data_IF_470705675195
#
_entry.id   IF_470705675195
#
_cell.length_a   1.000
_cell.length_b   1.000
_cell.length_c   1.000
_cell.angle_alpha   90.00
_cell.angle_beta   90.00
_cell.angle_gamma   90.00
#
_symmetry.space_group_name_H-M   'P 1'
#
loop_
_entity.id
_entity.type
_entity.pdbx_description
1 polymer ?
2 non-polymer ?
3 non-polymer ?
4 non-polymer ?
5 water ?
#
# COMPACT_ATOMS: atom_id res chain seq x y z
N UNK A 2 7.71 26.12 -26.72
CA UNK A 2 7.94 24.95 -25.82
C UNK A 2 7.36 25.19 -24.44
N UNK A 3 7.37 26.46 -24.03
CA UNK A 3 6.63 26.97 -22.84
C UNK A 3 5.11 26.63 -22.82
N UNK A 4 4.50 26.60 -23.99
CA UNK A 4 3.09 26.28 -24.13
C UNK A 4 2.70 24.82 -23.73
N UNK A 5 3.63 23.87 -23.90
CA UNK A 5 3.40 22.46 -23.55
C UNK A 5 3.92 22.09 -22.17
N UNK A 6 4.65 23.01 -21.55
CA UNK A 6 5.26 22.82 -20.24
C UNK A 6 4.61 23.77 -19.27
N UNK A 7 4.72 23.47 -17.98
CA UNK A 7 4.12 24.29 -16.95
C UNK A 7 4.93 24.21 -15.66
N UNK A 8 4.67 25.18 -14.78
CA UNK A 8 5.18 25.15 -13.41
C UNK A 8 4.09 24.50 -12.57
N UNK A 9 4.44 23.46 -11.85
CA UNK A 9 3.45 22.67 -11.13
C UNK A 9 3.66 22.91 -9.67
N UNK A 10 2.57 23.26 -8.99
CA UNK A 10 2.57 23.53 -7.55
C UNK A 10 1.48 22.70 -6.89
N UNK A 11 1.57 22.47 -5.56
CA UNK A 11 0.47 21.74 -4.92
C UNK A 11 -0.84 22.53 -5.00
N UNK A 12 -1.93 21.82 -5.23
CA UNK A 12 -3.31 22.38 -5.14
C UNK A 12 -4.13 21.37 -4.38
N UNK A 13 -4.62 21.76 -3.22
CA UNK A 13 -5.37 20.83 -2.39
C UNK A 13 -6.87 21.13 -2.43
N UNK A 14 -7.66 20.15 -2.87
CA UNK A 14 -9.11 20.33 -2.95
C UNK A 14 -9.79 19.21 -2.17
N UNK A 15 -10.56 19.58 -1.15
CA UNK A 15 -11.29 18.60 -0.34
C UNK A 15 -10.36 17.58 0.29
N UNK A 16 -9.27 18.08 0.89
CA UNK A 16 -8.21 17.29 1.57
C UNK A 16 -7.36 16.41 0.62
N UNK A 17 -7.55 16.60 -0.69
CA UNK A 17 -6.89 15.79 -1.76
C UNK A 17 -5.91 16.72 -2.50
N UNK A 18 -4.66 16.32 -2.64
CA UNK A 18 -3.76 17.09 -3.49
C UNK A 18 -4.01 16.68 -4.94
N UNK A 19 -4.46 17.60 -5.77
CA UNK A 19 -4.93 17.21 -7.13
C UNK A 19 -3.86 17.40 -8.20
N UNK A 20 -2.64 17.74 -7.77
CA UNK A 20 -1.50 17.84 -8.70
C UNK A 20 -0.37 16.93 -8.21
N UNK A 21 0.58 16.66 -9.10
CA UNK A 21 1.75 15.87 -8.73
C UNK A 21 2.85 16.38 -9.60
N UNK A 22 4.05 16.40 -9.07
CA UNK A 22 5.19 16.95 -9.78
C UNK A 22 6.06 15.79 -10.32
N UNK A 23 6.23 15.69 -11.66
CA UNK A 23 6.98 14.59 -12.26
C UNK A 23 8.45 14.42 -11.76
N UNK A 24 9.19 15.52 -11.65
CA UNK A 24 10.58 15.48 -11.23
C UNK A 24 10.67 15.09 -9.75
N UNK A 25 9.77 15.66 -8.95
CA UNK A 25 9.71 15.35 -7.52
C UNK A 25 9.38 13.91 -7.26
N UNK A 26 8.44 13.35 -8.05
CA UNK A 26 8.06 11.93 -7.88
C UNK A 26 9.23 11.03 -8.24
N UNK A 27 9.95 11.43 -9.30
CA UNK A 27 11.14 10.72 -9.68
C UNK A 27 12.18 10.78 -8.56
N UNK A 28 12.38 11.94 -7.95
CA UNK A 28 13.34 12.02 -6.84
C UNK A 28 12.89 11.19 -5.64
N UNK A 29 11.60 11.07 -5.47
CA UNK A 29 11.06 10.31 -4.36
C UNK A 29 11.30 8.81 -4.55
N UNK A 30 11.00 8.35 -5.76
CA UNK A 30 11.28 6.98 -6.11
C UNK A 30 12.78 6.71 -5.95
N UNK A 31 13.62 7.64 -6.42
CA UNK A 31 15.08 7.45 -6.37
C UNK A 31 15.60 7.33 -4.92
N UNK A 32 15.09 8.21 -4.04
CA UNK A 32 15.38 8.17 -2.61
C UNK A 32 15.02 6.80 -1.97
N UNK A 33 13.87 6.23 -2.32
CA UNK A 33 13.46 4.91 -1.85
C UNK A 33 14.39 3.80 -2.39
N UNK A 34 14.69 3.85 -3.67
CA UNK A 34 15.70 2.97 -4.23
C UNK A 34 17.03 3.07 -3.47
N UNK A 35 17.50 4.31 -3.25
CA UNK A 35 18.84 4.51 -2.67
C UNK A 35 18.88 3.98 -1.25
N UNK A 36 17.74 4.07 -0.56
CA UNK A 36 17.56 3.46 0.76
C UNK A 36 17.81 1.98 0.68
N UNK A 37 17.10 1.30 -0.21
CA UNK A 37 17.22 -0.14 -0.38
C UNK A 37 18.67 -0.50 -0.70
N UNK A 38 19.28 0.18 -1.67
CA UNK A 38 20.64 -0.17 -2.07
C UNK A 38 21.66 0.20 -0.98
N UNK A 39 21.41 1.28 -0.23
CA UNK A 39 22.28 1.62 0.91
C UNK A 39 22.24 0.54 2.00
N UNK A 40 21.06 0.04 2.33
CA UNK A 40 20.92 -1.03 3.33
C UNK A 40 21.54 -2.34 2.83
N UNK A 41 21.41 -2.59 1.53
CA UNK A 41 22.04 -3.75 0.90
C UNK A 41 21.06 -4.79 0.39
N UNK A 42 21.57 -5.75 -0.41
CA UNK A 42 20.76 -6.80 -1.03
C UNK A 42 20.03 -7.68 -0.01
N UNK A 43 18.94 -8.31 -0.43
CA UNK A 43 18.24 -9.31 0.37
C UNK A 43 18.43 -10.69 -0.28
N UNK A 44 18.92 -11.64 0.51
CA UNK A 44 19.21 -13.00 0.03
C UNK A 44 17.96 -13.86 0.01
N UNK A 45 17.83 -14.72 -1.00
CA UNK A 45 16.73 -15.70 -1.10
C UNK A 45 15.35 -15.10 -1.29
N UNK A 46 15.28 -14.01 -2.04
CA UNK A 46 14.01 -13.35 -2.34
C UNK A 46 13.51 -13.84 -3.68
N UNK A 47 12.28 -13.48 -4.04
CA UNK A 47 11.71 -13.94 -5.33
C UNK A 47 12.42 -13.24 -6.50
N UNK A 48 12.42 -13.85 -7.67
CA UNK A 48 13.11 -13.26 -8.82
C UNK A 48 12.15 -12.73 -9.87
N UNK A 49 10.89 -13.14 -9.76
CA UNK A 49 9.84 -12.79 -10.72
C UNK A 49 8.59 -12.47 -9.88
N UNK A 50 8.24 -11.18 -9.81
CA UNK A 50 7.28 -10.68 -8.81
C UNK A 50 6.17 -9.92 -9.51
N UNK A 51 4.94 -10.32 -9.23
CA UNK A 51 3.77 -9.51 -9.57
C UNK A 51 3.35 -8.65 -8.36
N UNK A 52 3.29 -7.32 -8.50
CA UNK A 52 2.76 -6.41 -7.46
C UNK A 52 1.41 -5.85 -7.94
N UNK A 53 0.35 -6.23 -7.26
CA UNK A 53 -0.97 -5.67 -7.52
C UNK A 53 -1.23 -4.42 -6.64
N UNK A 54 -1.23 -3.24 -7.27
CA UNK A 54 -1.25 -1.95 -6.54
C UNK A 54 0.18 -1.47 -6.41
N UNK A 55 0.88 -1.33 -7.54
CA UNK A 55 2.32 -1.13 -7.53
C UNK A 55 2.84 0.33 -7.67
N UNK A 56 1.95 1.32 -7.75
CA UNK A 56 2.35 2.68 -8.17
C UNK A 56 2.60 3.66 -7.02
N UNK A 57 2.00 3.41 -5.84
CA UNK A 57 2.22 4.31 -4.69
C UNK A 57 2.29 3.50 -3.41
N UNK A 58 2.74 4.14 -2.35
CA UNK A 58 2.58 3.64 -0.96
C UNK A 58 3.29 2.31 -0.77
N UNK A 59 2.61 1.39 -0.07
CA UNK A 59 3.26 0.14 0.26
C UNK A 59 3.56 -0.80 -0.92
N UNK A 60 2.69 -0.83 -1.92
CA UNK A 60 2.94 -1.70 -3.09
C UNK A 60 4.10 -1.16 -3.92
N UNK A 61 4.21 0.17 -4.05
CA UNK A 61 5.41 0.76 -4.67
C UNK A 61 6.69 0.38 -3.94
N UNK A 62 6.64 0.46 -2.62
CA UNK A 62 7.79 0.07 -1.78
C UNK A 62 8.11 -1.43 -1.95
N UNK A 63 7.10 -2.28 -2.10
CA UNK A 63 7.32 -3.69 -2.36
C UNK A 63 8.01 -3.88 -3.71
N UNK A 64 7.57 -3.12 -4.71
CA UNK A 64 8.17 -3.22 -6.03
C UNK A 64 9.62 -2.84 -6.01
N UNK A 65 9.94 -1.78 -5.26
CA UNK A 65 11.32 -1.26 -5.17
C UNK A 65 12.18 -2.26 -4.40
N UNK A 66 11.64 -2.78 -3.30
CA UNK A 66 12.34 -3.78 -2.51
C UNK A 66 12.64 -5.05 -3.33
N UNK A 67 11.62 -5.59 -3.98
CA UNK A 67 11.78 -6.80 -4.80
C UNK A 67 12.81 -6.59 -5.89
N UNK A 68 12.67 -5.48 -6.62
CA UNK A 68 13.59 -5.15 -7.73
C UNK A 68 15.00 -4.80 -7.30
N UNK A 69 15.15 -3.82 -6.42
CA UNK A 69 16.46 -3.29 -6.09
C UNK A 69 17.10 -3.89 -4.84
N UNK A 70 16.29 -4.60 -4.04
CA UNK A 70 16.77 -5.39 -2.89
C UNK A 70 17.01 -6.83 -3.25
N UNK A 71 16.02 -7.50 -3.87
CA UNK A 71 16.19 -8.92 -4.28
C UNK A 71 16.58 -9.17 -5.73
N UNK A 72 16.72 -8.11 -6.53
CA UNK A 72 17.11 -8.24 -7.92
C UNK A 72 16.02 -8.80 -8.81
N UNK A 73 14.75 -8.63 -8.41
CA UNK A 73 13.66 -9.24 -9.14
C UNK A 73 13.27 -8.47 -10.39
N UNK A 74 12.85 -9.24 -11.40
CA UNK A 74 12.00 -8.73 -12.46
C UNK A 74 10.61 -8.46 -11.88
N UNK A 75 10.01 -7.31 -12.19
CA UNK A 75 8.71 -6.99 -11.61
C UNK A 75 7.67 -6.58 -12.65
N UNK A 76 6.48 -7.20 -12.52
CA UNK A 76 5.31 -6.84 -13.30
C UNK A 76 4.36 -6.12 -12.35
N UNK A 77 4.04 -4.85 -12.62
CA UNK A 77 3.21 -4.06 -11.72
C UNK A 77 1.83 -3.80 -12.30
N UNK A 78 0.83 -3.77 -11.43
CA UNK A 78 -0.54 -3.49 -11.83
C UNK A 78 -1.01 -2.31 -11.00
N UNK A 79 -1.62 -1.32 -11.64
CA UNK A 79 -2.14 -0.17 -10.95
C UNK A 79 -3.24 0.53 -11.74
N UNK A 80 -3.75 1.64 -11.19
CA UNK A 80 -4.85 2.38 -11.80
C UNK A 80 -4.53 3.86 -11.61
N UNK A 81 -3.92 4.46 -12.63
CA UNK A 81 -3.38 5.82 -12.49
C UNK A 81 -3.77 6.67 -13.70
N UNK A 82 -3.65 8.00 -13.57
CA UNK A 82 -4.01 8.89 -14.69
C UNK A 82 -2.75 9.44 -15.31
N UNK A 83 -2.54 9.16 -16.60
CA UNK A 83 -1.42 9.74 -17.34
C UNK A 83 -1.52 11.26 -17.31
N UNK A 84 -0.38 11.94 -17.43
CA UNK A 84 -0.32 13.38 -17.55
C UNK A 84 -0.76 13.84 -18.92
N UNK A 85 -1.28 15.06 -19.00
CA UNK A 85 -1.43 15.72 -20.31
C UNK A 85 -1.06 17.18 -20.23
N UNK A 86 -0.99 17.82 -21.39
CA UNK A 86 -0.75 19.24 -21.47
C UNK A 86 -1.66 19.98 -20.47
N UNK A 87 -1.09 20.86 -19.64
CA UNK A 87 -1.86 21.63 -18.64
C UNK A 87 -2.48 20.85 -17.47
N UNK A 88 -2.28 19.54 -17.41
CA UNK A 88 -3.03 18.69 -16.48
C UNK A 88 -2.15 17.52 -15.95
N UNK A 89 -1.40 17.76 -14.84
CA UNK A 89 -0.50 16.79 -14.27
C UNK A 89 -1.21 15.48 -14.03
N UNK A 90 -0.50 14.37 -14.25
CA UNK A 90 -1.07 13.05 -14.04
C UNK A 90 -1.03 12.78 -12.56
N UNK A 91 -1.41 11.57 -12.16
CA UNK A 91 -1.35 11.24 -10.73
C UNK A 91 0.07 10.89 -10.32
N UNK A 92 0.35 11.00 -9.02
CA UNK A 92 1.70 10.72 -8.50
C UNK A 92 2.13 9.28 -8.83
N UNK A 93 1.21 8.35 -8.73
CA UNK A 93 1.52 6.95 -9.07
C UNK A 93 1.95 6.76 -10.52
N UNK A 94 1.41 7.58 -11.41
CA UNK A 94 1.81 7.55 -12.82
C UNK A 94 3.29 7.95 -12.94
N UNK A 95 3.62 9.11 -12.38
CA UNK A 95 5.00 9.58 -12.37
C UNK A 95 5.92 8.66 -11.60
N UNK A 96 5.45 8.11 -10.48
CA UNK A 96 6.28 7.18 -9.74
C UNK A 96 6.66 5.98 -10.61
N UNK A 97 5.68 5.44 -11.33
CA UNK A 97 5.96 4.26 -12.18
C UNK A 97 6.82 4.59 -13.37
N UNK A 98 6.66 5.79 -13.93
CA UNK A 98 7.53 6.23 -15.01
C UNK A 98 8.99 6.20 -14.51
N UNK A 99 9.19 6.73 -13.31
CA UNK A 99 10.53 6.78 -12.68
C UNK A 99 11.05 5.36 -12.39
N UNK A 100 10.16 4.51 -11.89
CA UNK A 100 10.54 3.12 -11.64
C UNK A 100 11.05 2.41 -12.93
N UNK A 101 10.29 2.50 -14.01
CA UNK A 101 10.70 1.88 -15.28
C UNK A 101 12.07 2.41 -15.75
N UNK A 102 12.28 3.72 -15.61
CA UNK A 102 13.54 4.35 -15.96
C UNK A 102 14.70 3.81 -15.09
N UNK A 103 14.50 3.72 -13.77
CA UNK A 103 15.60 3.24 -12.93
C UNK A 103 15.87 1.74 -13.06
N UNK A 104 14.80 0.98 -13.31
CA UNK A 104 14.94 -0.44 -13.51
C UNK A 104 15.77 -0.73 -14.75
N UNK A 105 15.42 -0.07 -15.85
CA UNK A 105 16.12 -0.20 -17.12
C UNK A 105 17.58 0.15 -16.97
N UNK A 106 17.88 1.20 -16.22
CA UNK A 106 19.29 1.51 -15.93
C UNK A 106 20.07 0.38 -15.26
N UNK A 107 19.44 -0.34 -14.34
CA UNK A 107 20.09 -1.43 -13.63
C UNK A 107 19.97 -2.76 -14.39
N UNK A 108 19.38 -2.72 -15.58
CA UNK A 108 19.18 -3.90 -16.41
C UNK A 108 18.12 -4.84 -15.86
N UNK A 109 17.15 -4.30 -15.11
CA UNK A 109 16.07 -5.13 -14.59
C UNK A 109 14.82 -4.94 -15.46
N UNK A 110 14.15 -6.04 -15.77
CA UNK A 110 12.81 -6.00 -16.36
C UNK A 110 11.76 -5.19 -15.51
N UNK A 111 11.02 -4.33 -16.20
CA UNK A 111 9.89 -3.57 -15.59
C UNK A 111 8.82 -3.38 -16.65
N UNK A 112 7.65 -3.98 -16.42
CA UNK A 112 6.48 -3.80 -17.26
C UNK A 112 5.32 -3.50 -16.30
N UNK A 113 4.36 -2.70 -16.76
CA UNK A 113 3.23 -2.33 -15.94
C UNK A 113 1.94 -2.40 -16.75
N UNK A 114 0.83 -2.60 -16.03
CA UNK A 114 -0.49 -2.72 -16.61
C UNK A 114 -1.33 -1.69 -15.83
N UNK A 115 -1.90 -0.73 -16.55
CA UNK A 115 -2.73 0.32 -15.95
C UNK A 115 -4.17 0.00 -16.27
N UNK A 116 -4.97 -0.24 -15.23
CA UNK A 116 -6.39 -0.62 -15.42
C UNK A 116 -6.93 -1.23 -14.15
N UNK A 117 -8.19 -1.63 -14.20
CA UNK A 117 -8.88 -2.10 -13.00
C UNK A 117 -8.49 -3.53 -12.63
N UNK A 118 -7.74 -3.65 -11.54
CA UNK A 118 -7.29 -4.95 -11.04
C UNK A 118 -8.41 -5.92 -10.60
N UNK A 119 -9.61 -5.37 -10.38
CA UNK A 119 -10.77 -6.13 -9.92
C UNK A 119 -11.39 -6.88 -11.14
N UNK A 120 -11.04 -6.46 -12.36
CA UNK A 120 -11.61 -7.00 -13.59
C UNK A 120 -10.89 -8.25 -14.12
N UNK A 121 -11.66 -9.14 -14.75
CA UNK A 121 -11.10 -10.30 -15.43
C UNK A 121 -10.15 -9.91 -16.56
N UNK A 122 -10.52 -8.90 -17.34
CA UNK A 122 -9.68 -8.42 -18.44
C UNK A 122 -8.25 -8.11 -17.99
N UNK A 123 -8.10 -7.36 -16.90
CA UNK A 123 -6.77 -7.02 -16.40
C UNK A 123 -6.01 -8.25 -15.90
N UNK A 124 -6.74 -9.18 -15.29
CA UNK A 124 -6.16 -10.46 -14.87
C UNK A 124 -5.65 -11.19 -16.13
N UNK A 125 -6.43 -11.18 -17.20
CA UNK A 125 -6.02 -11.81 -18.47
C UNK A 125 -4.80 -11.11 -19.07
N UNK A 126 -4.82 -9.79 -19.14
CA UNK A 126 -3.65 -9.03 -19.65
C UNK A 126 -2.39 -9.32 -18.84
N UNK A 127 -2.54 -9.47 -17.52
CA UNK A 127 -1.45 -9.81 -16.61
C UNK A 127 -0.87 -11.22 -16.85
N UNK A 128 -1.77 -12.18 -17.03
CA UNK A 128 -1.40 -13.56 -17.32
C UNK A 128 -0.60 -13.56 -18.63
N UNK A 129 -1.11 -12.86 -19.65
CA UNK A 129 -0.44 -12.81 -20.95
C UNK A 129 0.97 -12.22 -20.84
N UNK A 130 1.13 -11.15 -20.05
CA UNK A 130 2.44 -10.57 -19.82
C UNK A 130 3.39 -11.57 -19.17
N UNK A 131 2.92 -12.30 -18.14
CA UNK A 131 3.75 -13.26 -17.46
C UNK A 131 4.20 -14.38 -18.44
N UNK A 132 3.25 -14.92 -19.19
CA UNK A 132 3.50 -15.96 -20.21
C UNK A 132 4.51 -15.57 -21.25
N UNK A 133 4.41 -14.34 -21.74
CA UNK A 133 5.28 -13.87 -22.82
C UNK A 133 6.70 -13.59 -22.32
N UNK A 134 6.81 -13.09 -21.09
CA UNK A 134 8.03 -12.45 -20.62
C UNK A 134 8.73 -13.26 -19.54
N UNK A 135 7.96 -13.84 -18.62
CA UNK A 135 8.53 -14.35 -17.39
C UNK A 135 8.39 -15.86 -17.26
N UNK A 136 7.38 -16.44 -17.90
CA UNK A 136 7.10 -17.87 -17.76
C UNK A 136 6.17 -17.98 -16.57
N UNK A 137 6.70 -17.72 -15.38
CA UNK A 137 5.91 -17.76 -14.14
C UNK A 137 6.38 -16.65 -13.22
N UNK A 138 5.60 -16.35 -12.18
CA UNK A 138 6.07 -15.48 -11.10
C UNK A 138 6.22 -16.29 -9.80
N UNK A 139 7.15 -15.85 -8.94
CA UNK A 139 7.48 -16.57 -7.68
C UNK A 139 6.68 -15.95 -6.52
N UNK A 140 6.30 -14.69 -6.68
CA UNK A 140 5.67 -13.92 -5.60
C UNK A 140 4.57 -13.04 -6.14
N UNK A 141 3.49 -12.91 -5.39
CA UNK A 141 2.39 -12.03 -5.73
C UNK A 141 2.10 -11.17 -4.51
N UNK A 142 2.33 -9.87 -4.65
CA UNK A 142 2.01 -8.90 -3.59
C UNK A 142 0.65 -8.30 -3.86
N UNK A 143 -0.23 -8.34 -2.86
CA UNK A 143 -1.55 -7.82 -3.03
C UNK A 143 -1.69 -6.56 -2.18
N UNK A 144 -1.70 -5.42 -2.84
CA UNK A 144 -1.61 -4.12 -2.15
C UNK A 144 -2.56 -3.10 -2.77
N UNK A 145 -3.84 -3.47 -2.92
CA UNK A 145 -4.84 -2.54 -3.44
C UNK A 145 -5.48 -1.76 -2.31
N UNK A 146 -5.66 -0.46 -2.52
CA UNK A 146 -6.51 0.35 -1.63
C UNK A 146 -7.47 1.03 -2.56
N UNK A 147 -8.75 0.75 -2.39
CA UNK A 147 -9.72 1.30 -3.30
C UNK A 147 -11.03 1.64 -2.56
N UNK A 148 -11.72 2.72 -2.97
CA UNK A 148 -13.01 3.02 -2.34
C UNK A 148 -14.19 2.26 -2.93
N UNK A 149 -13.96 1.60 -4.08
CA UNK A 149 -15.00 0.90 -4.78
C UNK A 149 -14.50 -0.30 -5.60
N UNK A 150 -15.43 -1.21 -5.89
CA UNK A 150 -15.14 -2.41 -6.69
C UNK A 150 -16.32 -2.80 -7.58
N UNK A 151 -16.06 -2.99 -8.87
CA UNK A 151 -17.05 -3.53 -9.79
C UNK A 151 -16.87 -5.04 -9.79
N UNK A 152 -17.88 -5.77 -9.34
CA UNK A 152 -17.76 -7.23 -9.29
C UNK A 152 -17.60 -7.74 -10.72
N UNK A 153 -16.57 -8.59 -10.98
CA UNK A 153 -16.29 -8.99 -12.36
C UNK A 153 -17.34 -9.95 -12.94
N UNK A 154 -18.12 -10.61 -12.09
CA UNK A 154 -19.13 -11.59 -12.54
C UNK A 154 -20.52 -10.96 -12.68
N UNK A 155 -20.99 -10.29 -11.61
CA UNK A 155 -22.34 -9.71 -11.56
C UNK A 155 -22.42 -8.25 -12.02
N UNK A 156 -21.27 -7.59 -12.22
CA UNK A 156 -21.25 -6.18 -12.63
C UNK A 156 -21.59 -5.16 -11.56
N UNK A 157 -21.92 -5.64 -10.36
CA UNK A 157 -22.35 -4.80 -9.26
C UNK A 157 -21.23 -3.91 -8.69
N UNK A 158 -21.52 -2.62 -8.55
CA UNK A 158 -20.61 -1.66 -7.97
C UNK A 158 -20.78 -1.68 -6.44
N UNK A 159 -19.70 -1.99 -5.72
CA UNK A 159 -19.70 -2.03 -4.26
C UNK A 159 -18.91 -0.81 -3.81
N UNK A 160 -19.42 -0.09 -2.80
CA UNK A 160 -18.67 1.04 -2.21
C UNK A 160 -18.25 0.75 -0.79
N UNK A 161 -16.96 0.96 -0.49
CA UNK A 161 -16.53 0.69 0.87
C UNK A 161 -16.87 1.86 1.79
N UNK A 162 -17.05 1.58 3.09
CA UNK A 162 -17.35 2.61 4.10
C UNK A 162 -16.30 2.64 5.21
N UNK A 163 -16.08 3.81 5.81
CA UNK A 163 -15.14 3.96 6.93
C UNK A 163 -15.93 4.40 8.17
N UNK A 164 -16.62 3.42 8.75
CA UNK A 164 -17.58 3.64 9.84
C UNK A 164 -17.40 2.62 10.96
N UNK A 165 -17.78 2.98 12.20
CA UNK A 165 -17.75 1.97 13.27
C UNK A 165 -18.86 0.94 13.08
N UNK A 166 -18.85 -0.09 13.92
CA UNK A 166 -19.88 -1.12 13.92
C UNK A 166 -20.53 -1.14 15.30
N UNK A 167 -21.85 -1.23 15.36
CA UNK A 167 -22.53 -1.30 16.64
C UNK A 167 -22.98 0.08 17.07
N UNK A 168 -22.10 0.80 17.77
CA UNK A 168 -22.44 2.14 18.28
C UNK A 168 -21.77 3.22 17.45
N UNK A 169 -22.34 4.41 17.48
CA UNK A 169 -21.71 5.59 16.91
C UNK A 169 -20.47 5.89 17.75
N UNK A 170 -19.46 6.49 17.13
CA UNK A 170 -18.22 6.83 17.83
C UNK A 170 -17.90 8.33 17.68
N UNK A 171 -17.38 8.92 18.77
CA UNK A 171 -16.80 10.28 18.76
C UNK A 171 -15.30 10.17 18.45
N UNK A 172 -14.85 10.73 17.33
CA UNK A 172 -13.42 10.68 16.94
C UNK A 172 -12.75 12.07 16.95
N UNK A 173 -11.70 12.24 17.72
CA UNK A 173 -10.90 13.45 17.68
C UNK A 173 -10.03 13.42 16.42
N UNK A 174 -9.88 14.57 15.78
CA UNK A 174 -9.16 14.64 14.54
C UNK A 174 -8.46 15.97 14.38
N UNK A 175 -7.67 16.05 13.31
CA UNK A 175 -7.03 17.29 12.94
C UNK A 175 -7.47 17.62 11.52
N UNK A 176 -8.14 18.76 11.36
CA UNK A 176 -8.54 19.25 10.04
C UNK A 176 -7.29 19.94 9.47
N UNK A 177 -6.67 19.35 8.44
CA UNK A 177 -5.41 19.86 7.92
C UNK A 177 -5.53 21.13 7.07
N UNK A 178 -6.74 21.46 6.62
CA UNK A 178 -6.92 22.73 5.94
C UNK A 178 -7.08 23.88 6.91
N UNK A 179 -7.90 23.71 7.96
CA UNK A 179 -8.08 24.83 8.89
C UNK A 179 -7.08 24.76 10.05
N UNK A 180 -6.34 23.67 10.15
CA UNK A 180 -5.42 23.44 11.26
C UNK A 180 -6.10 23.60 12.60
N UNK A 181 -7.24 22.91 12.74
CA UNK A 181 -7.94 22.86 14.02
C UNK A 181 -8.13 21.43 14.51
N UNK A 182 -7.98 21.24 15.82
CA UNK A 182 -8.24 19.96 16.46
C UNK A 182 -9.74 19.98 16.65
N UNK A 183 -10.41 18.95 16.16
CA UNK A 183 -11.87 18.89 16.24
C UNK A 183 -12.41 17.45 16.24
N UNK A 184 -13.54 17.28 16.92
CA UNK A 184 -14.20 15.97 17.03
C UNK A 184 -15.36 15.91 16.11
N UNK A 185 -15.63 14.71 15.59
CA UNK A 185 -16.89 14.44 14.90
C UNK A 185 -17.43 13.05 15.25
N UNK A 186 -18.74 12.87 15.09
CA UNK A 186 -19.41 11.62 15.42
C UNK A 186 -19.76 10.89 14.14
N UNK A 187 -19.30 9.63 14.03
CA UNK A 187 -19.63 8.79 12.90
C UNK A 187 -20.65 7.73 13.27
N UNK A 188 -21.76 7.70 12.52
CA UNK A 188 -22.82 6.73 12.74
C UNK A 188 -22.33 5.33 12.40
N UNK A 189 -22.95 4.31 13.01
CA UNK A 189 -22.46 2.96 12.75
C UNK A 189 -22.88 2.45 11.38
N UNK A 190 -22.10 1.55 10.80
CA UNK A 190 -22.38 1.01 9.48
C UNK A 190 -23.60 0.11 9.49
N UNK A 191 -24.40 0.18 8.44
CA UNK A 191 -25.47 -0.77 8.19
C UNK A 191 -24.86 -2.08 7.68
N UNK A 192 -25.60 -3.19 7.79
CA UNK A 192 -25.08 -4.49 7.34
C UNK A 192 -24.62 -4.43 5.88
N UNK A 193 -25.38 -3.71 5.08
CA UNK A 193 -25.09 -3.47 3.68
C UNK A 193 -23.73 -2.77 3.46
N UNK A 194 -23.46 -1.73 4.26
CA UNK A 194 -22.17 -1.04 4.18
C UNK A 194 -21.01 -1.93 4.64
N UNK A 195 -21.25 -2.77 5.65
CA UNK A 195 -20.26 -3.76 6.07
C UNK A 195 -19.94 -4.78 4.95
N UNK A 196 -20.98 -5.35 4.33
CA UNK A 196 -20.78 -6.33 3.24
C UNK A 196 -20.12 -5.67 2.02
N UNK A 197 -20.54 -4.45 1.69
CA UNK A 197 -19.91 -3.70 0.63
C UNK A 197 -18.42 -3.47 0.89
N UNK A 198 -18.07 -3.15 2.13
CA UNK A 198 -16.65 -2.90 2.49
C UNK A 198 -15.83 -4.19 2.42
N UNK A 199 -16.44 -5.29 2.87
CA UNK A 199 -15.81 -6.62 2.74
C UNK A 199 -15.62 -6.99 1.25
N UNK A 200 -16.64 -6.75 0.42
CA UNK A 200 -16.53 -6.93 -1.03
C UNK A 200 -15.38 -6.15 -1.69
N UNK A 201 -15.11 -4.93 -1.22
CA UNK A 201 -14.06 -4.10 -1.81
C UNK A 201 -12.67 -4.40 -1.25
N UNK A 202 -12.56 -4.39 0.08
CA UNK A 202 -11.27 -4.47 0.75
C UNK A 202 -11.02 -5.80 1.45
N UNK A 203 -11.99 -6.72 1.36
CA UNK A 203 -11.78 -8.07 1.84
C UNK A 203 -10.87 -8.84 0.86
N UNK A 204 -10.82 -10.15 1.03
CA UNK A 204 -9.87 -10.95 0.32
C UNK A 204 -10.41 -11.72 -0.86
N UNK A 205 -11.67 -11.52 -1.24
CA UNK A 205 -12.19 -12.22 -2.44
C UNK A 205 -11.32 -11.97 -3.70
N UNK A 206 -11.09 -10.70 -4.02
CA UNK A 206 -10.36 -10.41 -5.24
C UNK A 206 -8.92 -10.97 -5.23
N UNK A 207 -8.28 -10.99 -4.06
CA UNK A 207 -6.97 -11.64 -3.88
C UNK A 207 -7.07 -13.14 -4.23
N UNK A 208 -8.14 -13.76 -3.74
CA UNK A 208 -8.43 -15.16 -4.04
C UNK A 208 -8.54 -15.36 -5.53
N UNK A 209 -9.33 -14.51 -6.19
CA UNK A 209 -9.57 -14.62 -7.63
C UNK A 209 -8.28 -14.48 -8.45
N UNK A 210 -7.38 -13.59 -7.99
CA UNK A 210 -6.04 -13.43 -8.62
C UNK A 210 -5.25 -14.72 -8.53
N UNK A 211 -5.13 -15.30 -7.33
CA UNK A 211 -4.28 -16.48 -7.14
C UNK A 211 -4.82 -17.70 -7.90
N UNK A 212 -6.14 -17.88 -7.87
CA UNK A 212 -6.82 -18.93 -8.64
C UNK A 212 -6.64 -18.76 -10.15
N UNK A 213 -6.70 -17.53 -10.63
CA UNK A 213 -6.56 -17.25 -12.07
C UNK A 213 -5.13 -17.49 -12.58
N UNK A 214 -4.16 -17.08 -11.78
CA UNK A 214 -2.76 -17.36 -12.01
C UNK A 214 -2.45 -18.87 -12.04
N UNK A 215 -2.95 -19.61 -11.05
CA UNK A 215 -2.86 -21.08 -11.01
C UNK A 215 -3.51 -21.76 -12.21
N UNK A 216 -4.75 -21.37 -12.52
CA UNK A 216 -5.50 -21.95 -13.63
C UNK A 216 -4.77 -21.74 -14.94
N UNK A 217 -3.90 -20.73 -15.00
CA UNK A 217 -3.11 -20.46 -16.19
C UNK A 217 -1.71 -21.07 -16.12
N UNK A 218 -1.34 -21.60 -14.96
CA UNK A 218 -0.01 -22.18 -14.80
C UNK A 218 1.14 -21.18 -14.73
N UNK A 219 0.89 -19.97 -14.24
CA UNK A 219 1.98 -18.96 -14.09
C UNK A 219 2.60 -18.75 -12.69
N UNK A 220 2.43 -19.69 -11.77
CA UNK A 220 3.01 -19.55 -10.43
C UNK A 220 4.09 -20.61 -10.09
N UNK A 221 5.34 -20.19 -9.94
CA UNK A 221 6.46 -21.11 -9.68
C UNK A 221 6.29 -21.92 -8.38
N UNK A 222 6.94 -23.09 -8.31
CA UNK A 222 6.89 -23.91 -7.09
C UNK A 222 7.58 -23.15 -5.95
N UNK A 223 7.08 -23.30 -4.74
CA UNK A 223 7.63 -22.55 -3.63
C UNK A 223 7.26 -21.08 -3.72
N UNK A 224 6.26 -20.77 -4.55
CA UNK A 224 5.78 -19.40 -4.70
C UNK A 224 5.24 -18.90 -3.37
N UNK A 225 4.76 -17.67 -3.37
CA UNK A 225 4.44 -16.96 -2.12
C UNK A 225 3.56 -15.76 -2.45
N UNK A 226 2.53 -15.51 -1.63
CA UNK A 226 1.74 -14.33 -1.78
C UNK A 226 1.45 -13.73 -0.40
N UNK A 227 1.41 -12.42 -0.35
CA UNK A 227 1.03 -11.73 0.85
C UNK A 227 0.15 -10.54 0.50
N UNK A 228 -0.81 -10.26 1.37
CA UNK A 228 -1.67 -9.10 1.26
C UNK A 228 -1.47 -8.24 2.53
N UNK A 229 -1.47 -6.92 2.37
CA UNK A 229 -1.11 -6.07 3.48
C UNK A 229 -2.35 -5.78 4.34
N UNK A 230 -2.15 -5.58 5.64
CA UNK A 230 -3.25 -5.27 6.54
C UNK A 230 -2.73 -4.35 7.63
N UNK A 231 -3.66 -3.81 8.42
CA UNK A 231 -3.35 -2.94 9.57
C UNK A 231 -4.19 -3.38 10.75
N UNK A 232 -3.60 -3.50 11.92
CA UNK A 232 -4.33 -3.85 13.13
C UNK A 232 -4.42 -2.62 14.03
N UNK A 233 -3.30 -1.93 14.19
CA UNK A 233 -3.30 -0.62 14.86
C UNK A 233 -3.24 -0.68 16.36
N UNK A 234 -2.96 0.47 16.98
CA UNK A 234 -3.10 0.63 18.42
C UNK A 234 -4.57 0.56 18.83
N UNK A 235 -4.79 0.24 20.09
CA UNK A 235 -6.12 0.23 20.67
C UNK A 235 -6.93 1.49 20.41
N UNK A 236 -6.29 2.65 20.39
CA UNK A 236 -6.98 3.92 20.05
C UNK A 236 -7.65 3.98 18.64
N UNK A 237 -7.13 3.21 17.67
CA UNK A 237 -7.72 3.16 16.33
C UNK A 237 -8.82 2.07 16.21
N UNK A 238 -8.95 1.24 17.24
CA UNK A 238 -9.80 0.02 17.15
C UNK A 238 -11.28 0.24 16.80
N UNK A 239 -11.91 1.25 17.43
CA UNK A 239 -13.33 1.51 17.21
C UNK A 239 -13.61 1.84 15.75
N UNK A 240 -12.78 2.69 15.16
CA UNK A 240 -12.98 3.07 13.75
C UNK A 240 -12.36 2.09 12.75
N UNK A 241 -11.25 1.45 13.10
CA UNK A 241 -10.54 0.64 12.11
C UNK A 241 -10.82 -0.84 12.33
N UNK A 242 -10.05 -1.47 13.22
CA UNK A 242 -10.10 -2.93 13.44
C UNK A 242 -11.52 -3.45 13.69
N UNK A 243 -12.28 -2.75 14.52
CA UNK A 243 -13.66 -3.15 14.81
C UNK A 243 -14.75 -2.43 14.01
N UNK A 244 -14.35 -1.65 13.01
CA UNK A 244 -15.32 -1.01 12.12
C UNK A 244 -15.50 -1.76 10.79
N UNK A 245 -16.15 -1.11 9.83
CA UNK A 245 -16.41 -1.75 8.54
C UNK A 245 -15.10 -2.12 7.85
N UNK A 246 -14.10 -1.22 7.86
CA UNK A 246 -12.77 -1.55 7.26
C UNK A 246 -12.14 -2.76 7.96
N UNK A 247 -12.20 -2.82 9.29
CA UNK A 247 -11.72 -4.01 10.01
C UNK A 247 -12.45 -5.30 9.64
N UNK A 248 -13.74 -5.22 9.36
CA UNK A 248 -14.46 -6.39 8.86
C UNK A 248 -13.87 -6.90 7.52
N UNK A 249 -13.53 -5.99 6.63
CA UNK A 249 -12.78 -6.33 5.43
C UNK A 249 -11.43 -6.97 5.77
N UNK A 250 -10.65 -6.36 6.66
CA UNK A 250 -9.31 -6.90 6.96
C UNK A 250 -9.37 -8.30 7.61
N UNK A 251 -10.43 -8.54 8.37
CA UNK A 251 -10.69 -9.83 8.99
C UNK A 251 -11.06 -10.86 7.95
N UNK A 252 -11.70 -10.43 6.86
CA UNK A 252 -11.97 -11.32 5.72
C UNK A 252 -10.67 -11.81 5.08
N UNK A 253 -9.65 -10.94 5.02
CA UNK A 253 -8.33 -11.35 4.59
C UNK A 253 -7.80 -12.54 5.37
N UNK A 254 -8.06 -12.56 6.69
CA UNK A 254 -7.63 -13.65 7.58
C UNK A 254 -8.38 -14.97 7.28
N UNK A 255 -9.57 -14.88 6.69
CA UNK A 255 -10.37 -16.05 6.32
C UNK A 255 -10.02 -16.53 4.92
N UNK A 256 -9.56 -15.61 4.07
CA UNK A 256 -9.01 -15.98 2.78
C UNK A 256 -7.58 -16.57 2.82
N UNK A 257 -6.69 -16.04 3.66
CA UNK A 257 -5.29 -16.46 3.57
C UNK A 257 -5.08 -17.97 3.76
N UNK A 258 -5.97 -18.62 4.49
CA UNK A 258 -5.81 -20.04 4.78
C UNK A 258 -5.92 -20.95 3.54
N UNK A 259 -6.93 -20.73 2.71
CA UNK A 259 -7.06 -21.52 1.49
C UNK A 259 -6.02 -21.12 0.45
N UNK A 260 -5.32 -20.02 0.70
CA UNK A 260 -4.25 -19.60 -0.19
C UNK A 260 -2.95 -20.31 0.17
N UNK A 261 -2.61 -20.31 1.46
CA UNK A 261 -1.45 -21.03 1.96
C UNK A 261 -1.57 -22.51 1.63
N UNK A 262 -2.78 -23.04 1.79
CA UNK A 262 -3.03 -24.43 1.50
C UNK A 262 -2.64 -24.73 0.05
N UNK A 263 -3.04 -23.85 -0.85
CA UNK A 263 -2.81 -24.09 -2.28
C UNK A 263 -1.30 -24.11 -2.60
N UNK A 264 -0.57 -23.16 -2.04
CA UNK A 264 0.83 -22.99 -2.39
C UNK A 264 1.78 -23.91 -1.63
N UNK A 265 1.35 -24.39 -0.46
CA UNK A 265 2.19 -25.26 0.35
C UNK A 265 2.31 -26.66 -0.25
N UNK A 266 1.24 -27.11 -0.92
CA UNK A 266 1.28 -28.33 -1.71
C UNK A 266 2.03 -28.09 -3.00
N UNK A 267 2.33 -26.83 -3.29
CA UNK A 267 2.95 -26.42 -4.55
C UNK A 267 4.43 -26.05 -4.34
N UNK A 268 5.25 -27.05 -4.05
CA UNK A 268 6.67 -26.83 -3.71
C UNK A 268 6.92 -26.13 -2.37
N UNK A 269 5.98 -26.23 -1.44
CA UNK A 269 6.14 -25.61 -0.13
C UNK A 269 6.19 -24.09 -0.23
N UNK A 270 5.42 -23.54 -1.15
CA UNK A 270 5.20 -22.10 -1.21
C UNK A 270 4.63 -21.63 0.11
N UNK A 271 4.09 -20.41 0.16
CA UNK A 271 3.48 -19.92 1.41
C UNK A 271 2.62 -18.69 1.19
N UNK A 272 1.68 -18.43 2.08
CA UNK A 272 0.90 -17.20 1.98
C UNK A 272 0.78 -16.63 3.36
N UNK A 273 0.77 -15.31 3.46
CA UNK A 273 0.63 -14.66 4.75
C UNK A 273 -0.07 -13.34 4.59
N UNK A 274 -0.99 -13.02 5.49
CA UNK A 274 -1.42 -11.63 5.70
C UNK A 274 -0.22 -10.94 6.36
N UNK A 275 0.20 -9.78 5.85
CA UNK A 275 1.31 -9.03 6.47
C UNK A 275 0.85 -7.73 7.11
N UNK A 276 1.17 -7.54 8.40
CA UNK A 276 0.67 -6.38 9.11
C UNK A 276 1.74 -5.29 9.13
N UNK A 277 1.37 -4.12 8.65
CA UNK A 277 2.30 -3.01 8.53
C UNK A 277 1.85 -1.83 9.40
N UNK A 278 2.73 -0.85 9.59
CA UNK A 278 2.45 0.27 10.48
C UNK A 278 1.69 1.36 9.71
N UNK A 279 1.05 2.27 10.43
CA UNK A 279 0.41 3.43 9.83
C UNK A 279 1.44 4.38 9.23
N UNK A 280 1.16 4.86 8.01
CA UNK A 280 2.02 5.85 7.35
C UNK A 280 1.16 6.90 6.67
N UNK A 281 1.76 8.01 6.29
CA UNK A 281 1.06 9.00 5.49
C UNK A 281 0.85 8.42 4.07
N UNK A 282 -0.39 8.48 3.59
CA UNK A 282 -0.72 7.97 2.26
C UNK A 282 -1.65 8.99 1.66
N UNK A 283 -2.05 8.75 0.42
CA UNK A 283 -2.88 9.69 -0.30
C UNK A 283 -4.23 9.96 0.36
N UNK A 284 -4.76 8.95 1.04
CA UNK A 284 -6.02 8.99 1.75
C UNK A 284 -5.93 9.50 3.20
N UNK A 285 -4.76 9.90 3.68
CA UNK A 285 -4.61 10.15 5.13
C UNK A 285 -5.57 11.16 5.67
N UNK A 286 -6.03 12.07 4.84
CA UNK A 286 -7.13 12.90 5.31
C UNK A 286 -8.50 12.38 4.89
N UNK A 287 -8.66 11.06 4.88
CA UNK A 287 -9.98 10.51 4.59
C UNK A 287 -10.80 10.94 5.76
N UNK A 288 -10.25 10.67 6.95
CA UNK A 288 -10.91 11.04 8.20
C UNK A 288 -9.86 11.78 8.99
N UNK A 289 -10.24 12.95 9.54
CA UNK A 289 -9.32 13.81 10.27
C UNK A 289 -8.62 13.15 11.48
N UNK A 290 -9.12 11.98 11.93
CA UNK A 290 -8.41 11.22 12.98
C UNK A 290 -7.01 10.82 12.54
N UNK A 291 -6.86 10.43 11.27
CA UNK A 291 -5.57 9.92 10.77
C UNK A 291 -4.45 10.96 10.80
N UNK A 292 -4.65 12.19 10.26
CA UNK A 292 -3.58 13.18 10.44
C UNK A 292 -3.15 13.46 11.90
N UNK A 293 -4.09 13.38 12.84
CA UNK A 293 -3.79 13.65 14.24
C UNK A 293 -2.99 12.47 14.83
N UNK A 294 -3.47 11.27 14.58
CA UNK A 294 -2.81 10.06 15.04
C UNK A 294 -1.37 9.97 14.48
N UNK A 295 -1.22 10.20 13.16
CA UNK A 295 0.09 10.16 12.51
C UNK A 295 0.97 11.24 13.07
N UNK A 296 0.45 12.46 13.25
CA UNK A 296 1.27 13.53 13.83
C UNK A 296 1.85 13.19 15.19
N UNK A 297 1.04 12.54 16.03
CA UNK A 297 1.46 12.11 17.36
C UNK A 297 2.42 10.93 17.29
N UNK A 298 2.06 9.93 16.48
CA UNK A 298 2.86 8.72 16.33
C UNK A 298 4.24 9.05 15.82
N UNK A 299 4.31 9.96 14.86
CA UNK A 299 5.62 10.37 14.31
C UNK A 299 6.46 10.98 15.36
N UNK A 300 5.91 11.91 16.14
CA UNK A 300 6.69 12.52 17.22
C UNK A 300 7.22 11.46 18.19
N UNK A 301 6.34 10.59 18.68
CA UNK A 301 6.72 9.63 19.72
C UNK A 301 7.78 8.69 19.19
N UNK A 302 7.53 8.17 17.97
CA UNK A 302 8.46 7.23 17.35
C UNK A 302 9.82 7.86 17.01
N UNK A 303 9.80 9.10 16.51
CA UNK A 303 11.07 9.84 16.32
C UNK A 303 11.87 9.97 17.63
N UNK A 304 11.21 10.20 18.76
CA UNK A 304 11.91 10.25 20.06
C UNK A 304 12.52 8.91 20.45
N UNK A 305 11.98 7.81 19.93
CA UNK A 305 12.50 6.47 20.25
C UNK A 305 13.48 5.94 19.20
N UNK A 306 13.62 6.66 18.10
CA UNK A 306 14.56 6.25 17.10
C UNK A 306 13.91 5.23 16.20
N UNK A 307 12.58 5.16 16.16
CA UNK A 307 11.93 4.04 15.48
C UNK A 307 11.02 4.46 14.33
N UNK A 308 10.97 5.76 13.99
CA UNK A 308 10.04 6.25 12.95
C UNK A 308 10.45 5.74 11.57
N UNK A 309 9.50 5.30 10.76
CA UNK A 309 9.76 4.74 9.44
C UNK A 309 8.64 5.12 8.54
N UNK A 310 8.90 5.16 7.23
CA UNK A 310 7.85 5.20 6.22
C UNK A 310 7.71 3.88 5.45
N UNK A 311 7.15 3.94 4.25
CA UNK A 311 6.87 2.73 3.44
C UNK A 311 8.10 1.91 3.14
N UNK A 312 9.16 2.55 2.66
CA UNK A 312 10.31 1.76 2.15
C UNK A 312 11.01 1.00 3.28
N UNK A 313 11.27 1.68 4.40
CA UNK A 313 11.86 1.04 5.59
C UNK A 313 11.06 -0.19 6.08
N UNK A 314 9.74 -0.03 6.19
CA UNK A 314 8.82 -1.09 6.62
C UNK A 314 8.90 -2.29 5.70
N UNK A 315 8.81 -2.05 4.40
CA UNK A 315 8.67 -3.18 3.48
C UNK A 315 10.03 -3.86 3.26
N UNK A 316 11.10 -3.07 3.30
CA UNK A 316 12.44 -3.63 3.21
C UNK A 316 12.60 -4.64 4.34
N UNK A 317 12.25 -4.26 5.57
CA UNK A 317 12.49 -5.24 6.63
C UNK A 317 11.45 -6.36 6.63
N UNK A 318 10.24 -6.07 6.12
CA UNK A 318 9.26 -7.16 5.89
C UNK A 318 9.83 -8.25 4.95
N UNK A 319 10.47 -7.83 3.86
CA UNK A 319 11.12 -8.77 2.95
C UNK A 319 12.29 -9.43 3.64
N UNK A 320 13.15 -8.60 4.23
CA UNK A 320 14.43 -9.09 4.74
C UNK A 320 14.21 -10.05 5.95
N UNK A 321 13.30 -9.70 6.85
CA UNK A 321 13.08 -10.49 8.08
C UNK A 321 12.07 -11.61 7.93
N UNK A 322 11.02 -11.41 7.14
CA UNK A 322 9.85 -12.27 7.24
C UNK A 322 9.42 -12.97 5.97
N UNK A 323 9.47 -12.27 4.85
CA UNK A 323 9.15 -12.89 3.58
C UNK A 323 10.30 -13.76 3.07
N UNK A 324 11.54 -13.32 3.25
CA UNK A 324 12.73 -14.05 2.73
C UNK A 324 13.76 -14.37 3.81
N UNK A 325 13.44 -14.04 5.05
CA UNK A 325 14.41 -14.11 6.13
C UNK A 325 14.32 -15.38 6.95
N UNK A 326 15.44 -15.71 7.58
CA UNK A 326 15.61 -16.94 8.35
C UNK A 326 14.81 -16.94 9.66
N UNK A 327 14.43 -15.77 10.16
CA UNK A 327 13.59 -15.70 11.36
C UNK A 327 12.38 -14.76 11.18
N UNK A 328 11.27 -15.30 10.62
CA UNK A 328 10.03 -14.55 10.40
C UNK A 328 9.48 -14.09 11.73
N UNK A 329 8.77 -12.97 11.71
CA UNK A 329 8.15 -12.46 12.93
C UNK A 329 6.65 -12.75 12.89
N UNK A 330 6.28 -13.94 13.37
CA UNK A 330 4.93 -14.49 13.24
C UNK A 330 4.05 -14.17 14.47
N UNK A 331 2.74 -13.95 14.25
CA UNK A 331 1.82 -13.82 15.36
C UNK A 331 1.01 -15.09 15.56
N UNK A 332 0.07 -15.03 16.50
CA UNK A 332 -0.70 -16.18 16.94
C UNK A 332 -1.72 -16.63 15.90
N UNK A 333 -2.03 -15.75 14.96
CA UNK A 333 -2.94 -16.14 13.89
C UNK A 333 -2.20 -16.67 12.67
N UNK A 334 -0.88 -16.62 12.69
CA UNK A 334 -0.10 -16.90 11.48
C UNK A 334 0.14 -15.72 10.52
N UNK A 335 -0.07 -14.50 11.00
CA UNK A 335 0.21 -13.29 10.24
C UNK A 335 1.68 -12.97 10.39
N UNK A 336 2.23 -12.29 9.40
CA UNK A 336 3.54 -11.71 9.52
C UNK A 336 3.45 -10.29 10.06
N UNK A 337 4.27 -9.95 11.04
CA UNK A 337 4.17 -8.65 11.66
C UNK A 337 5.41 -7.81 11.44
N UNK A 338 5.21 -6.60 10.90
CA UNK A 338 6.28 -5.62 10.73
C UNK A 338 5.96 -4.36 11.55
N UNK A 339 4.86 -4.42 12.29
CA UNK A 339 4.21 -3.25 12.87
C UNK A 339 4.48 -3.09 14.39
N UNK A 340 5.37 -3.91 14.94
CA UNK A 340 5.48 -4.03 16.39
C UNK A 340 6.03 -2.77 17.05
N UNK A 341 6.85 -1.98 16.34
CA UNK A 341 7.35 -0.72 16.94
C UNK A 341 6.22 0.32 17.18
N UNK A 342 5.18 0.32 16.32
CA UNK A 342 4.00 1.18 16.54
C UNK A 342 3.15 0.68 17.72
N UNK A 343 3.05 -0.63 17.88
CA UNK A 343 2.22 -1.23 18.93
C UNK A 343 2.87 -1.34 20.30
N UNK A 344 4.17 -1.07 20.37
CA UNK A 344 4.88 -1.10 21.66
C UNK A 344 4.08 -0.37 22.74
N UNK A 345 3.86 -1.00 23.90
CA UNK A 345 3.03 -0.41 24.95
C UNK A 345 3.40 1.03 25.32
N UNK A 346 4.70 1.31 25.39
CA UNK A 346 5.17 2.64 25.82
C UNK A 346 4.83 3.70 24.74
N UNK A 347 4.80 3.28 23.48
CA UNK A 347 4.49 4.21 22.38
C UNK A 347 2.99 4.54 22.48
N UNK A 348 2.18 3.49 22.60
CA UNK A 348 0.72 3.64 22.71
C UNK A 348 0.35 4.53 23.86
N UNK A 349 1.03 4.32 24.98
CA UNK A 349 0.73 5.06 26.21
C UNK A 349 1.01 6.56 26.01
N UNK A 350 2.18 6.86 25.45
CA UNK A 350 2.57 8.24 25.19
C UNK A 350 1.65 8.88 24.13
N UNK A 351 1.36 8.14 23.05
CA UNK A 351 0.42 8.63 22.04
C UNK A 351 -0.95 8.94 22.73
N UNK A 352 -1.46 8.03 23.55
CA UNK A 352 -2.73 8.22 24.30
C UNK A 352 -2.71 9.41 25.26
N UNK A 353 -1.64 9.56 26.05
CA UNK A 353 -1.50 10.72 26.95
C UNK A 353 -1.52 12.03 26.16
N UNK A 354 -0.75 12.13 25.07
CA UNK A 354 -0.77 13.33 24.23
C UNK A 354 -2.14 13.58 23.55
N UNK A 355 -2.86 12.50 23.23
CA UNK A 355 -4.15 12.58 22.55
C UNK A 355 -5.15 13.51 23.26
N UNK A 356 -5.21 13.40 24.58
CA UNK A 356 -6.15 14.21 25.41
C UNK A 356 -5.57 15.56 25.78
N UNK A 357 -4.45 15.95 25.19
CA UNK A 357 -3.79 17.20 25.57
C UNK A 357 -3.64 18.19 24.41
N UNK A 358 -3.74 17.69 23.20
CA UNK A 358 -3.51 18.49 22.01
C UNK A 358 -4.68 19.46 21.76
N UNK A 359 -4.36 20.73 21.50
CA UNK A 359 -5.36 21.80 21.25
C UNK A 359 -4.90 22.56 20.01
N UNK A 360 -5.64 23.57 19.56
CA UNK A 360 -5.16 24.37 18.42
C UNK A 360 -3.85 25.09 18.73
N UNK A 361 -3.66 25.35 20.02
CA UNK A 361 -2.55 26.20 20.43
C UNK A 361 -1.23 25.48 20.65
N UNK A 362 -1.26 24.17 20.93
CA UNK A 362 -0.05 23.41 21.22
C UNK A 362 0.29 22.31 20.17
N UNK A 363 -0.39 22.33 19.02
CA UNK A 363 -0.24 21.31 17.96
C UNK A 363 1.22 21.15 17.61
N UNK A 364 1.95 22.26 17.46
CA UNK A 364 3.33 22.18 17.03
C UNK A 364 4.30 21.83 18.15
N UNK A 365 3.88 21.99 19.38
CA UNK A 365 4.69 21.65 20.54
C UNK A 365 4.50 20.20 20.96
N UNK A 366 3.28 19.67 20.75
CA UNK A 366 2.95 18.32 21.18
C UNK A 366 3.05 17.24 20.09
N UNK A 367 3.01 17.64 18.83
CA UNK A 367 2.97 16.70 17.72
C UNK A 367 3.98 17.06 16.66
N UNK A 368 4.26 16.09 15.78
CA UNK A 368 5.05 16.32 14.56
C UNK A 368 4.11 16.57 13.35
N UNK A 369 3.14 17.46 13.53
CA UNK A 369 2.35 17.94 12.39
C UNK A 369 3.23 18.49 11.25
N UNK A 370 4.35 19.14 11.59
CA UNK A 370 5.29 19.61 10.57
C UNK A 370 5.73 18.41 9.69
N UNK A 371 6.12 17.32 10.34
CA UNK A 371 6.58 16.11 9.64
C UNK A 371 5.48 15.48 8.81
N UNK A 372 4.27 15.41 9.36
CA UNK A 372 3.07 14.92 8.64
C UNK A 372 2.90 15.69 7.31
N UNK A 373 2.94 17.02 7.40
CA UNK A 373 2.70 17.85 6.25
C UNK A 373 3.75 17.64 5.19
N UNK A 374 5.00 17.46 5.62
CA UNK A 374 6.12 17.28 4.70
C UNK A 374 6.01 15.95 3.96
N UNK A 375 5.78 14.87 4.71
CA UNK A 375 5.56 13.56 4.11
C UNK A 375 4.37 13.59 3.18
N UNK A 376 3.29 14.27 3.58
CA UNK A 376 2.13 14.35 2.69
C UNK A 376 2.49 15.03 1.37
N UNK A 377 3.17 16.16 1.42
CA UNK A 377 3.62 16.81 0.19
C UNK A 377 4.61 15.96 -0.56
N UNK A 378 5.51 15.27 0.14
CA UNK A 378 6.45 14.34 -0.53
C UNK A 378 5.78 13.31 -1.43
N UNK A 379 4.56 12.83 -1.06
CA UNK A 379 3.89 11.78 -1.81
C UNK A 379 3.64 12.21 -3.24
N UNK A 380 3.32 13.49 -3.39
CA UNK A 380 2.99 14.03 -4.70
C UNK A 380 4.19 14.69 -5.40
N UNK A 381 5.38 14.50 -4.84
CA UNK A 381 6.61 15.02 -5.45
C UNK A 381 6.96 16.47 -5.11
N UNK A 382 6.33 17.03 -4.07
CA UNK A 382 6.53 18.40 -3.58
C UNK A 382 7.39 18.43 -2.32
N UNK A 383 8.10 19.54 -2.13
CA UNK A 383 8.98 19.72 -0.97
C UNK A 383 10.27 18.89 -0.98
N UNK A 384 10.65 18.27 -2.10
CA UNK A 384 11.85 17.41 -2.17
C UNK A 384 13.17 18.17 -2.43
N UNK A 385 14.22 17.82 -1.66
CA UNK A 385 15.59 18.35 -1.84
C UNK A 385 16.14 18.14 -3.22
N UNK A 386 16.69 19.21 -3.78
CA UNK A 386 17.42 19.12 -5.04
C UNK A 386 16.53 19.24 -6.24
N UNK A 387 15.22 19.34 -6.03
CA UNK A 387 14.30 19.57 -7.14
C UNK A 387 14.12 21.09 -7.29
N UNK A 388 14.28 21.58 -8.52
CA UNK A 388 14.02 22.97 -8.83
C UNK A 388 12.51 23.15 -9.14
N UNK A 389 11.74 23.61 -8.15
CA UNK A 389 10.29 23.81 -8.35
C UNK A 389 9.90 25.04 -9.19
N UNK A 390 10.90 25.82 -9.58
CA UNK A 390 10.66 26.96 -10.44
C UNK A 390 10.78 26.62 -11.93
N UNK A 391 11.38 25.48 -12.25
CA UNK A 391 11.61 25.13 -13.67
C UNK A 391 10.33 24.61 -14.32
N UNK A 392 10.01 25.07 -15.53
CA UNK A 392 8.95 24.46 -16.36
C UNK A 392 9.18 22.97 -16.54
N UNK A 393 8.08 22.21 -16.58
CA UNK A 393 8.14 20.78 -16.81
C UNK A 393 6.98 20.32 -17.71
N UNK A 394 7.26 19.36 -18.57
CA UNK A 394 6.24 18.74 -19.41
C UNK A 394 5.48 17.69 -18.57
N UNK A 395 4.18 17.94 -18.28
CA UNK A 395 3.43 16.97 -17.47
C UNK A 395 3.18 15.64 -18.20
N UNK A 396 3.39 15.60 -19.52
CA UNK A 396 3.13 14.41 -20.32
C UNK A 396 4.36 13.50 -20.34
N UNK A 397 4.53 12.74 -19.28
CA UNK A 397 5.63 11.79 -19.10
C UNK A 397 5.14 10.41 -19.54
N UNK A 398 5.84 9.79 -20.48
CA UNK A 398 5.42 8.55 -21.10
C UNK A 398 6.12 7.39 -20.40
N UNK A 399 5.58 6.18 -20.51
CA UNK A 399 6.14 4.99 -19.83
C UNK A 399 6.28 3.87 -20.90
N UNK A 400 7.50 3.38 -21.16
CA UNK A 400 7.74 2.21 -22.03
C UNK A 400 7.19 0.97 -21.35
N UNK A 401 6.69 0.01 -22.14
CA UNK A 401 6.13 -1.25 -21.60
C UNK A 401 5.05 -0.99 -20.56
N UNK A 402 4.16 -0.09 -20.91
CA UNK A 402 2.95 0.19 -20.17
C UNK A 402 1.76 -0.36 -20.98
N UNK A 403 1.09 -1.39 -20.48
CA UNK A 403 -0.12 -1.90 -21.14
C UNK A 403 -1.33 -1.19 -20.52
N UNK A 404 -2.07 -0.49 -21.36
CA UNK A 404 -3.17 0.35 -20.94
C UNK A 404 -4.41 -0.48 -21.10
N UNK A 405 -5.08 -0.74 -20.00
CA UNK A 405 -6.21 -1.64 -20.02
C UNK A 405 -7.51 -0.91 -20.12
X LIG B 1 -2.10 3.54 -1.89
X LIG B 1 -0.81 4.21 -1.76
X LIG B 1 -3.26 4.36 -2.20
X LIG B 1 -1.93 2.43 -3.06
X LIG B 1 -3.01 1.69 -3.64
X LIG B 1 -2.52 0.99 -4.94
X LIG B 1 -3.71 0.42 -5.45
X LIG B 1 -2.05 2.01 -5.99
X LIG B 1 -0.98 1.46 -6.79
X LIG B 1 -3.31 2.22 -6.80
X LIG B 1 -3.01 2.58 -8.13
X LIG B 1 -3.84 0.82 -6.77
X LIG B 1 -5.25 0.69 -7.13
X LIG B 1 -6.32 1.16 -6.46
X LIG B 1 -7.41 0.74 -7.09
X LIG B 1 -7.04 -0.08 -8.07
X LIG B 1 -7.72 -0.74 -9.10
X LIG B 1 -9.05 -0.77 -9.13
X LIG B 1 -7.00 -1.46 -9.98
X LIG B 1 -5.69 -1.49 -9.91
X LIG B 1 -5.02 -0.77 -9.04
X LIG B 1 -5.67 -0.09 -8.10
X LIG B 1 -2.46 2.60 -0.66
X LIG B 1 -1.61 2.08 0.59
X LIG B 1 -2.03 2.92 1.72
X LIG B 1 -0.16 1.88 0.35
X LIG B 1 -2.44 0.68 0.69
X LIG B 1 -1.84 -0.58 0.36
X LIG B 1 -2.38 -1.67 1.24
X LIG B 1 -1.69 -1.52 2.47
X LIG B 1 -3.89 -1.67 1.56
X LIG B 1 -4.29 -3.06 1.73
X LIG B 1 -3.89 -0.99 2.92
X LIG B 1 -5.07 -1.28 3.65
X LIG B 1 -2.66 -1.63 3.54
X LIG B 1 -2.00 -0.85 4.65
X LIG B 1 -1.99 0.55 4.61
X LIG B 1 -1.53 1.26 5.73
X LIG B 1 -1.29 2.75 5.68
X LIG B 1 -0.89 3.36 6.84
X LIG B 1 -1.47 3.39 4.51
X LIG B 1 -1.20 0.55 7.06
X LIG B 1 -1.20 -0.86 6.94
X LIG B 1 -1.49 -1.55 5.76
X LIG C 1 -5.77 0.38 5.74
X LIG C 1 -5.26 1.47 6.04
X LIG C 1 -4.68 1.65 7.30
X LIG C 1 -4.12 2.87 7.65
X LIG C 1 -3.47 3.05 9.01
X LIG C 1 -4.12 4.14 9.88
X LIG C 1 -5.64 4.04 9.86
X LIG C 1 -6.28 4.61 11.14
X LIG C 1 -5.66 5.92 11.58
X LIG C 1 -6.54 6.44 12.72
X LIG C 1 -4.14 3.94 6.74
X LIG C 1 -4.70 3.78 5.47
X LIG C 1 -8.42 2.25 3.14
X LIG C 1 -9.77 2.46 3.43
X LIG C 1 -10.13 3.07 4.64
X LIG C 1 -9.14 3.44 5.55
X LIG C 1 -7.82 3.22 5.23
X LIG C 1 -7.42 2.63 4.03
X LIG C 1 -5.26 2.55 5.13
X LIG C 1 -5.91 2.41 3.79
X LIG C 1 -8.00 1.49 1.62
X LIG D 1 0.11 0.28 -2.39
#
# INVERSE_FOLDING_TARGET
GSHMLEMIIKPRVRGFICVTAHPTGCEANVKKQIDYVTTEGPIANGPKRVLVIGASTGYGLAARITAAFGCGADTLGVFFERPGEEGKPGTSGWYNSAAFHKFAAQKGLYAKSINGDAFSDEIKQLTIDAIKQDLGQVDQVIYSLASPRRTHPKTGEVFNSALKPIGNAVNLRGLDTDKEVIKESVLQPATQSEIDSTVAVMGGEDWQMWIDALLDAGVLAEGAQTTAFTYLGEKITHDIYWNGSIGAAKKDLDQKVLAIRESLAAHGGGDARVSVLKAVVSQASSAIPMMPLYLSLLFKVMKEKGTHEGCIEQVYSLYKDSLCGDSPHMDQEGRLRADYKELDPEVQNQVQQLWDQVTNDNIYQLTDFVGYKSEFLNLFGFGIDGVDYDADVNPDVKIPNLIQG
NAI PA O1A O2A O5B C5B C4B O4B C3B O3B C2B O2B C1B N9A C8A N7A C5A C6A N6A N1A C2A N3A C4A O3 PN O1N O2N O5D C5D C4D O4D C3D O3D C2D O2D C1D N1N C2N C3N C7N O7N N7N C4N C5N C6N
ZU4 O17 C6 C1 C2 C16 C17 C18 C19 C20 C21 C3 C4 C8 C9 C10 C11 C12 C13 NAD C14 CL
NA NA
#
